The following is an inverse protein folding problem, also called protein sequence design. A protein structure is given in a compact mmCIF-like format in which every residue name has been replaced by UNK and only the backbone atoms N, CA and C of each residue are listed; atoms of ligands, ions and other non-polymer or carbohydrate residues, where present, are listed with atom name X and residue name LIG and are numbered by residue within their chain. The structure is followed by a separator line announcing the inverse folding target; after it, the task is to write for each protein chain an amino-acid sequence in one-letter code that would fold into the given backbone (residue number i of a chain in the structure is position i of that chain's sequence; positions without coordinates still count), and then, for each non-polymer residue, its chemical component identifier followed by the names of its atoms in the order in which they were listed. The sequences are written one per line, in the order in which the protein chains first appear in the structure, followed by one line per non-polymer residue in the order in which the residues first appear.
data_IF_649453559033
#
_entry.id   IF_649453559033
#
_cell.length_a   1.000
_cell.length_b   1.000
_cell.length_c   1.000
_cell.angle_alpha   90.00
_cell.angle_beta   90.00
_cell.angle_gamma   90.00
#
_symmetry.space_group_name_H-M   'P 1'
#
loop_
_entity.id
_entity.type
_entity.pdbx_description
1 polymer ?
#
# COMPACT_ATOMS: atom_id res chain seq x y z
N UNK A 1 -3.63 23.78 -3.20
CA UNK A 1 -4.49 22.68 -2.67
C UNK A 1 -3.80 22.47 -1.03
N UNK A 2 -4.56 22.49 -0.17
CA UNK A 2 -3.93 22.54 0.94
C UNK A 2 -4.09 20.95 1.67
N UNK A 3 -3.04 20.99 2.32
CA UNK A 3 -3.31 19.66 2.85
C UNK A 3 -5.07 18.94 4.01
N UNK A 4 -5.59 20.37 4.77
CA UNK A 4 -6.40 20.16 5.46
C UNK A 4 -7.87 19.68 4.05
N UNK A 5 -7.66 19.81 3.16
CA UNK A 5 -8.74 19.48 2.22
C UNK A 5 -8.97 18.55 1.57
N UNK A 6 -8.00 17.38 2.28
CA UNK A 6 -7.88 16.39 2.45
C UNK A 6 -7.81 15.21 3.78
N UNK A 7 -8.20 16.50 4.51
CA UNK A 7 -8.62 15.52 5.84
C UNK A 7 -10.18 15.34 5.86
N UNK A 8 -10.34 14.11 6.36
CA UNK A 8 -11.59 13.67 6.73
C UNK A 8 -11.85 12.55 7.82
N UNK A 9 -12.84 11.96 8.26
CA UNK A 9 -12.66 11.17 9.53
C UNK A 9 -13.09 10.13 8.74
N UNK A 10 -12.21 8.83 8.84
CA UNK A 10 -11.32 7.52 8.04
C UNK A 10 -12.23 6.66 9.48
N UNK A 11 -13.39 5.75 9.15
CA UNK A 11 -13.55 4.72 10.08
C UNK A 11 -12.90 3.72 9.89
N UNK A 12 -12.39 3.16 11.16
CA UNK A 12 -11.12 2.11 11.06
C UNK A 12 -11.75 0.88 10.64
N UNK A 13 -13.02 0.26 10.51
CA UNK A 13 -13.91 -0.13 9.93
C UNK A 13 -13.58 -0.49 8.30
N UNK A 14 -13.27 0.72 7.21
CA UNK A 14 -13.16 0.57 6.27
C UNK A 14 -11.71 0.88 6.14
N UNK A 15 -10.91 0.11 6.82
CA UNK A 15 -8.90 0.06 6.14
C UNK A 15 -9.25 -1.33 6.38
N UNK A 16 -8.93 -1.82 5.28
CA UNK A 16 -8.87 -3.10 4.82
C UNK A 16 -7.32 -3.70 6.06
N UNK A 17 -7.64 -4.96 6.80
CA UNK A 17 -6.79 -6.18 7.50
C UNK A 17 -5.80 -6.87 6.69
N UNK A 18 -6.51 -7.62 5.82
CA UNK A 18 -6.26 -8.73 4.98
C UNK A 18 -6.41 -8.34 3.84
N UNK A 19 -5.79 -9.16 2.61
CA UNK A 19 -5.78 -9.47 1.04
C UNK A 19 -7.20 -10.27 1.19
N UNK A 20 -7.55 -9.94 -0.12
CA UNK A 20 -8.68 -10.80 -0.70
C UNK A 20 -8.19 -12.11 -1.34
N UNK A 21 -8.57 -12.73 -1.39
CA UNK A 21 -8.41 -14.34 -2.05
C UNK A 21 -9.67 -14.76 -3.00
N UNK A 22 -9.61 -14.65 -4.31
CA UNK A 22 -8.55 -14.51 -5.31
C UNK A 22 -8.06 -13.24 -5.10
N UNK A 23 -6.47 -12.52 -5.56
CA UNK A 23 -6.25 -11.15 -4.94
C UNK A 23 -6.63 -10.36 -6.64
N UNK A 24 -7.41 -10.41 -7.34
CA UNK A 24 -7.47 -10.02 -8.16
C UNK A 24 -9.02 -9.38 -8.29
N UNK A 25 -9.53 -9.80 -7.02
CA UNK A 25 -11.30 -9.80 -6.37
C UNK A 25 -11.16 -8.40 -5.66
N UNK A 26 -9.74 -8.04 -5.77
CA UNK A 26 -10.12 -6.74 -4.31
C UNK A 26 -10.60 -5.58 -5.11
N UNK A 27 -11.17 -4.59 -4.62
CA UNK A 27 -12.34 -4.02 -4.72
C UNK A 27 -11.35 -2.43 -5.19
N UNK A 28 -11.39 -2.30 -6.81
CA UNK A 28 -11.17 -0.91 -7.49
C UNK A 28 -12.13 0.06 -7.38
N UNK A 29 -11.79 1.61 -7.33
CA UNK A 29 -12.10 2.38 -7.51
C UNK A 29 -11.66 3.27 -9.34
N UNK A 30 -12.68 3.42 -10.16
CA UNK A 30 -12.11 3.73 -11.06
C UNK A 30 -12.95 5.25 -11.53
N UNK A 31 -11.79 6.07 -11.99
CA UNK A 31 -12.13 7.39 -12.10
C UNK A 31 -12.20 8.29 -13.64
N UNK A 32 -13.30 8.26 -14.14
CA UNK A 32 -12.80 8.66 -15.41
C UNK A 32 -13.10 10.15 -15.79
N UNK A 33 -11.71 10.54 -16.10
CA UNK A 33 -11.86 12.41 -16.15
C UNK A 33 -12.80 13.11 -16.79
N UNK A 34 -12.88 11.95 -18.31
CA UNK A 34 -13.29 12.95 -19.51
C UNK A 34 -14.43 13.60 -19.27
N UNK A 35 -15.73 12.53 -18.31
CA UNK A 35 -16.97 12.63 -18.02
C UNK A 35 -17.46 12.40 -16.87
N UNK A 36 -15.98 12.65 -16.07
CA UNK A 36 -16.48 13.16 -14.38
C UNK A 36 -16.86 11.61 -13.57
N UNK A 37 -17.10 10.45 -14.25
CA UNK A 37 -17.60 9.39 -13.86
C UNK A 37 -16.87 8.45 -12.88
N UNK A 38 -17.73 8.34 -11.76
CA UNK A 38 -16.65 7.35 -10.90
C UNK A 38 -17.99 5.71 -10.81
N UNK A 39 -16.63 4.88 -10.81
CA UNK A 39 -17.70 3.94 -10.17
C UNK A 39 -16.48 2.66 -9.69
N UNK A 40 -17.17 1.86 -8.69
CA UNK A 40 -16.70 0.92 -7.95
C UNK A 40 -16.81 -0.52 -8.78
N UNK A 41 -15.19 -0.80 -8.92
CA UNK A 41 -15.23 -2.22 -9.82
C UNK A 41 -14.28 -3.60 -9.17
N UNK A 42 -13.39 -4.70 -9.40
CA UNK A 42 -12.61 -5.29 -9.12
C UNK A 42 -11.88 -5.10 -10.22
N UNK A 43 -10.46 -5.74 -9.11
CA UNK A 43 -8.97 -5.71 -10.05
C UNK A 43 -9.25 -6.51 -12.04
N UNK A 44 -10.04 -7.17 -11.11
CA UNK A 44 -10.09 -8.83 -12.61
C UNK A 44 -10.80 -7.33 -13.59
N UNK A 45 -11.52 -6.64 -13.75
CA UNK A 45 -11.87 -5.90 -14.50
C UNK A 45 -11.12 -4.86 -15.36
N UNK A 46 -9.79 -4.94 -14.55
CA UNK A 46 -8.67 -3.35 -14.76
C UNK A 46 -8.50 -3.82 -16.40
N UNK A 47 -8.29 -5.07 -17.15
CA UNK A 47 -8.06 -4.69 -18.80
C UNK A 47 -9.53 -4.25 -19.54
N UNK A 48 -10.84 -4.07 -18.96
CA UNK A 48 -11.66 -3.44 -19.65
C UNK A 48 -11.58 -1.88 -19.70
N UNK A 49 -10.34 -1.40 -18.85
CA UNK A 49 -10.17 0.45 -19.16
C UNK A 49 -8.88 0.62 -19.75
N UNK A 50 -8.17 -0.43 -20.25
CA UNK A 50 -6.76 -0.20 -21.04
C UNK A 50 -7.18 -0.45 -22.49
N UNK A 51 -6.26 0.63 -22.94
CA UNK A 51 -6.16 0.79 -24.26
C UNK A 51 -4.68 0.39 -25.29
N UNK A 52 -4.83 0.00 -26.30
CA UNK A 52 -3.65 0.19 -27.18
C UNK A 52 -3.11 1.49 -26.94
N UNK A 53 -1.88 0.81 -26.42
CA UNK A 53 -0.55 1.88 -26.19
C UNK A 53 -0.82 2.77 -24.89
N UNK A 54 -1.40 2.88 -23.91
CA UNK A 54 -1.51 2.72 -22.42
C UNK A 54 -0.03 2.22 -21.79
N UNK A 55 0.47 2.94 -21.12
CA UNK A 55 1.69 2.34 -20.37
C UNK A 55 1.21 2.22 -18.84
N UNK A 56 1.02 0.63 -18.23
CA UNK A 56 0.78 0.18 -17.02
C UNK A 56 2.15 0.59 -16.20
N UNK A 57 2.38 0.92 -15.05
CA UNK A 57 3.13 1.27 -14.14
C UNK A 57 2.81 0.75 -12.91
N UNK A 58 3.88 -0.45 -12.70
CA UNK A 58 3.46 -1.10 -11.62
C UNK A 58 4.71 -1.15 -10.32
N UNK A 59 4.59 -1.03 -9.55
CA UNK A 59 5.19 -1.42 -8.19
C UNK A 59 6.28 -3.00 -8.26
N UNK A 60 7.35 -3.64 -8.36
CA UNK A 60 7.58 -4.87 -8.40
C UNK A 60 8.58 -5.35 -7.32
N UNK A 61 8.68 -4.07 -6.25
CA UNK A 61 9.40 -4.04 -4.96
C UNK A 61 8.74 -5.27 -4.14
N UNK A 62 9.64 -5.98 -3.82
CA UNK A 62 9.44 -7.12 -2.98
C UNK A 62 9.46 -6.52 -1.93
N UNK A 63 8.20 -6.60 -1.10
CA UNK A 63 8.37 -6.35 0.56
C UNK A 63 9.13 -7.18 1.27
N UNK A 64 9.97 -6.78 2.07
CA UNK A 64 10.53 -7.99 2.96
C UNK A 64 10.02 -7.68 4.29
N UNK A 65 9.80 -8.58 5.52
CA UNK A 65 9.74 -8.25 7.04
C UNK A 65 10.86 -7.48 7.97
N UNK A 66 11.38 -6.61 7.74
CA UNK A 66 12.44 -6.12 8.28
C UNK A 66 12.37 -5.08 9.26
N UNK A 67 11.10 -4.71 9.85
CA UNK A 67 10.89 -4.32 11.08
C UNK A 67 10.72 -5.23 12.15
N UNK A 68 11.93 -5.20 13.31
CA UNK A 68 12.23 -5.53 13.90
C UNK A 68 11.41 -5.17 15.11
N UNK A 69 10.85 -5.55 16.21
CA UNK A 69 10.22 -5.06 17.28
C UNK A 69 10.77 -5.62 18.58
N UNK A 70 11.69 -5.08 19.43
CA UNK A 70 11.97 -5.42 20.63
C UNK A 70 11.72 -4.65 21.96
N UNK A 71 12.54 -4.92 22.99
CA UNK A 71 12.88 -3.95 24.35
C UNK A 71 13.86 -3.74 25.09
N UNK A 72 14.14 -2.56 25.32
CA UNK A 72 15.16 -2.12 25.85
C UNK A 72 14.96 -2.62 27.35
N UNK A 73 16.67 -3.24 27.81
CA UNK A 73 16.63 -3.43 29.05
C UNK A 73 16.18 -2.62 30.42
N UNK A 74 15.56 -1.28 29.67
CA UNK A 74 14.39 -0.80 30.62
C UNK A 74 13.29 -0.83 30.58
N UNK A 75 12.57 -1.52 29.45
CA UNK A 75 11.08 -2.61 29.53
C UNK A 75 11.16 -1.21 28.39
N UNK A 76 11.43 -0.33 27.91
CA UNK A 76 10.68 0.49 27.14
C UNK A 76 10.79 -0.37 25.28
N UNK A 77 9.57 -0.15 24.67
CA UNK A 77 9.59 -0.75 23.16
C UNK A 77 10.56 0.39 22.45
N UNK A 78 11.15 -0.76 21.52
CA UNK A 78 11.82 -0.46 20.22
C UNK A 78 11.62 -1.08 19.31
N UNK A 79 11.65 -0.12 17.99
CA UNK A 79 11.39 -0.72 16.75
C UNK A 79 12.60 -0.41 15.90
N UNK A 80 13.21 -1.57 15.43
CA UNK A 80 14.46 -1.11 14.22
C UNK A 80 13.45 -1.58 12.89
N UNK A 81 14.17 -0.56 11.93
CA UNK A 81 13.56 -1.06 10.22
C UNK A 81 15.34 -1.32 9.54
N UNK A 82 15.64 -1.94 9.36
CA UNK A 82 16.65 -2.96 8.16
C UNK A 82 16.45 -2.29 6.85
N UNK A 83 17.69 -1.49 6.61
CA UNK A 83 17.55 -1.11 5.68
C UNK A 83 18.20 -1.66 4.29
N UNK A 84 19.00 -2.32 4.99
CA UNK A 84 20.13 -2.90 3.93
C UNK A 84 20.88 -4.58 4.51
N UNK A 85 21.33 -5.44 3.84
CA UNK A 85 21.66 -6.67 4.73
C UNK A 85 23.05 -7.20 3.41
N UNK A 86 24.42 -7.04 4.40
CA UNK A 86 25.51 -7.36 3.66
C UNK A 86 26.19 -8.35 4.78
N UNK A 87 26.44 -9.52 4.28
CA UNK A 87 27.21 -10.57 5.14
C UNK A 87 26.85 -10.53 6.69
N UNK A 88 25.27 -10.41 6.98
CA UNK A 88 24.79 -10.47 7.76
C UNK A 88 25.20 -9.53 8.54
N UNK A 89 25.48 -8.37 8.20
CA UNK A 89 25.62 -6.81 8.85
C UNK A 89 24.64 -6.33 7.95
N UNK A 90 23.80 -5.55 9.12
CA UNK A 90 22.48 -4.75 8.31
C UNK A 90 22.71 -3.49 9.11
N UNK A 91 22.70 -1.90 8.25
CA UNK A 91 22.20 -0.80 8.64
C UNK A 91 20.90 -1.03 9.01
N UNK A 92 20.24 -0.44 10.11
CA UNK A 92 19.03 -0.09 10.45
C UNK A 92 18.91 1.47 10.75
N UNK A 93 17.47 1.86 10.79
CA UNK A 93 16.67 2.49 11.38
C UNK A 93 16.39 2.61 13.13
N UNK A 94 16.78 2.76 14.06
CA UNK A 94 15.85 2.96 15.75
C UNK A 94 14.82 3.87 16.05
#
# INVERSE_FOLDING_TARGET
MRVSEFDFALPPELIASCSVEPRDQAKMFVHQRDNRRSQHRVVADLPEFLEPGDLLVLNDTRVRPWRLRGRRATGGGVECLLLSLVDDVGEAFL
#
